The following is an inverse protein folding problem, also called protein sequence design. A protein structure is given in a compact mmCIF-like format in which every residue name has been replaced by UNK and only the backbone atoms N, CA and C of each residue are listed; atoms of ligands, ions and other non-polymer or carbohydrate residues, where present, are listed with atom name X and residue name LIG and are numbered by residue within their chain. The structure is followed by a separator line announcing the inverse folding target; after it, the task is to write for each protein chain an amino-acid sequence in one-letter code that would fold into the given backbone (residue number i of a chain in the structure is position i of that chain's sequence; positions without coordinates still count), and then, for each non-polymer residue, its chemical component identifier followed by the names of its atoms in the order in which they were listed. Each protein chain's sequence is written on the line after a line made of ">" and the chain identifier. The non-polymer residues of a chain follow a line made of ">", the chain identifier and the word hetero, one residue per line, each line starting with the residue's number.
data_IF_009472482198
#
_entry.id   IF_009472482198
#
_cell.length_a   1.000
_cell.length_b   1.000
_cell.length_c   1.000
_cell.angle_alpha   90.00
_cell.angle_beta   90.00
_cell.angle_gamma   90.00
#
_symmetry.space_group_name_H-M   'P 1'
#
loop_
_entity.id
_entity.type
_entity.pdbx_description
1 polymer ?
#
# COMPACT_ATOMS: atom_id res chain seq x y z
N UNK A 1 -8.36 24.72 20.04
CA UNK A 1 -9.27 24.25 19.41
C UNK A 1 -8.96 24.47 17.71
N UNK A 2 -8.23 23.47 17.00
CA UNK A 2 -8.38 23.43 15.56
C UNK A 2 -9.41 22.91 15.06
N UNK A 3 -10.17 24.07 14.09
CA UNK A 3 -11.06 23.84 12.90
C UNK A 3 -10.66 22.54 11.68
N UNK A 4 -11.24 21.53 12.37
CA UNK A 4 -11.22 20.54 10.88
C UNK A 4 -12.23 21.06 10.24
N UNK A 5 -11.52 22.21 9.57
CA UNK A 5 -12.26 22.18 7.91
C UNK A 5 -12.55 20.90 6.65
N UNK A 6 -13.86 20.53 7.09
CA UNK A 6 -14.50 18.95 6.18
C UNK A 6 -14.61 19.77 5.00
N UNK A 7 -13.42 19.80 4.25
CA UNK A 7 -13.86 19.81 2.93
C UNK A 7 -14.77 18.96 2.05
N UNK A 8 -15.63 19.65 1.94
CA UNK A 8 -16.68 18.46 1.24
C UNK A 8 -15.95 17.90 -0.52
N UNK A 9 -15.44 17.40 -0.30
CA UNK A 9 -15.15 16.66 -1.59
C UNK A 9 -16.49 16.38 -3.19
N UNK A 10 -16.48 16.82 -3.61
CA UNK A 10 -17.74 16.98 -5.09
C UNK A 10 -17.28 16.23 -6.18
N UNK A 11 -18.13 15.46 -7.11
CA UNK A 11 -18.28 14.64 -8.22
C UNK A 11 -19.23 14.92 -8.95
N UNK A 12 -19.04 15.20 -10.13
CA UNK A 12 -20.01 15.38 -10.80
C UNK A 12 -19.86 14.14 -12.44
N UNK A 13 -21.06 13.53 -12.26
CA UNK A 13 -20.94 12.55 -13.14
C UNK A 13 -21.94 12.86 -14.34
N UNK A 14 -21.29 11.90 -15.45
CA UNK A 14 -22.43 12.32 -16.48
C UNK A 14 -22.53 10.33 -17.00
N UNK A 15 -24.01 10.26 -16.44
CA UNK A 15 -24.17 8.96 -16.66
C UNK A 15 -25.19 8.96 -18.00
N UNK A 16 -25.25 8.00 -18.70
CA UNK A 16 -26.05 6.74 -19.57
C UNK A 16 -26.89 6.48 -18.79
N UNK A 17 -28.30 6.79 -18.50
CA UNK A 17 -29.43 5.95 -17.87
C UNK A 17 -29.93 5.06 -18.57
N UNK A 18 -29.84 4.81 -19.61
CA UNK A 18 -30.74 3.90 -20.74
C UNK A 18 -29.57 2.44 -20.62
N UNK A 19 -28.52 2.71 -20.31
CA UNK A 19 -26.95 1.53 -20.16
C UNK A 19 -26.88 1.44 -18.87
N UNK A 20 -27.02 1.99 -17.55
CA UNK A 20 -27.12 2.49 -16.18
C UNK A 20 -25.54 2.47 -16.46
N UNK A 21 -24.74 3.18 -17.20
CA UNK A 21 -23.18 3.37 -17.41
C UNK A 21 -22.49 5.06 -16.56
N UNK A 22 -21.92 5.24 -15.85
CA UNK A 22 -20.75 6.52 -15.82
C UNK A 22 -19.99 6.37 -17.04
N UNK A 23 -20.01 7.54 -17.85
CA UNK A 23 -19.93 7.72 -18.99
C UNK A 23 -18.52 9.01 -19.02
N UNK A 24 -18.61 9.68 -17.90
CA UNK A 24 -17.69 10.47 -17.67
C UNK A 24 -17.87 10.92 -15.74
N UNK A 25 -16.54 11.60 -15.33
CA UNK A 25 -16.70 11.98 -14.31
C UNK A 25 -15.29 13.75 -13.73
N UNK A 26 -15.91 14.66 -13.77
CA UNK A 26 -15.60 15.56 -13.47
C UNK A 26 -15.44 15.64 -12.03
N UNK A 27 -14.13 16.60 -11.66
CA UNK A 27 -13.17 16.19 -9.98
C UNK A 27 -13.11 17.48 -9.98
N UNK A 28 -12.56 17.71 -8.49
CA UNK A 28 -11.83 19.20 -8.24
C UNK A 28 -10.68 18.74 -8.02
N UNK A 29 -9.49 19.88 -7.61
CA UNK A 29 -7.97 19.21 -7.87
C UNK A 29 -8.06 18.28 -6.54
N UNK A 30 -8.53 18.47 -5.55
CA UNK A 30 -8.61 18.02 -4.13
C UNK A 30 -8.67 16.33 -4.75
N UNK A 31 -10.11 15.85 -5.13
CA UNK A 31 -9.92 14.43 -5.37
C UNK A 31 -9.17 14.20 -6.36
N UNK A 32 -8.97 14.46 -7.06
CA UNK A 32 -7.86 13.80 -8.53
C UNK A 32 -6.62 13.57 -7.03
N UNK A 33 -5.92 14.39 -6.83
CA UNK A 33 -4.78 14.82 -5.98
C UNK A 33 -5.14 13.08 -5.00
N UNK A 34 -5.90 13.01 -4.15
CA UNK A 34 -6.39 11.81 -3.53
C UNK A 34 -6.79 10.42 -4.05
N UNK A 35 -6.93 10.61 -5.39
CA UNK A 35 -7.16 9.54 -5.99
C UNK A 35 -5.67 9.06 -6.36
N UNK A 36 -5.25 9.75 -6.77
CA UNK A 36 -3.40 9.27 -7.32
C UNK A 36 -2.83 8.81 -6.46
N UNK A 37 -2.54 9.43 -4.88
CA UNK A 37 -1.95 9.59 -3.86
C UNK A 37 -2.57 7.92 -3.16
N UNK A 38 -3.80 7.68 -3.46
CA UNK A 38 -4.10 6.35 -3.36
C UNK A 38 -3.67 5.28 -4.23
N UNK A 39 -3.73 6.05 -5.42
CA UNK A 39 -3.17 4.82 -6.67
C UNK A 39 -1.49 4.59 -6.73
N UNK A 40 -0.77 5.72 -5.83
CA UNK A 40 0.14 5.58 -5.88
C UNK A 40 0.98 4.50 -4.78
N UNK A 41 0.01 4.44 -3.76
CA UNK A 41 -0.03 3.32 -2.78
C UNK A 41 0.55 1.47 -2.96
N UNK A 42 1.12 0.80 -2.83
CA UNK A 42 1.59 0.16 -2.75
C UNK A 42 -0.53 -0.87 -2.04
N UNK A 43 -0.49 -2.21 -2.97
CA UNK A 43 -1.63 -2.56 -2.62
C UNK A 43 -1.81 -2.85 -1.50
N UNK A 44 -0.86 -3.78 -1.00
CA UNK A 44 -0.65 -3.87 0.74
C UNK A 44 -1.48 -3.03 1.96
N UNK A 45 -0.77 -1.79 1.27
CA UNK A 45 -1.10 -0.32 2.39
C UNK A 45 -2.16 0.28 1.96
N UNK A 46 -3.09 -0.39 0.67
CA UNK A 46 -4.39 0.15 0.62
C UNK A 46 -5.84 -1.06 1.00
N UNK A 47 -4.80 -1.82 1.75
CA UNK A 47 -5.95 -3.28 2.30
C UNK A 47 -5.33 -3.00 3.71
N UNK A 48 -4.62 -2.18 4.05
CA UNK A 48 -4.29 -1.90 5.35
C UNK A 48 -5.03 -0.66 5.99
N UNK A 49 -5.52 0.00 5.29
CA UNK A 49 -6.22 1.37 5.36
C UNK A 49 -7.42 1.15 4.87
N UNK A 50 -7.84 -0.09 4.31
CA UNK A 50 -9.21 -0.41 4.37
C UNK A 50 -9.76 -1.32 5.23
N UNK A 51 -11.00 -1.37 5.88
CA UNK A 51 -11.25 -2.56 6.33
C UNK A 51 -11.86 -3.18 5.47
N UNK A 52 -11.94 -4.60 6.37
CA UNK A 52 -11.90 -5.97 5.26
C UNK A 52 -13.63 -5.74 4.64
N UNK A 53 -14.40 -5.40 5.26
CA UNK A 53 -15.90 -5.11 4.60
C UNK A 53 -15.91 -3.79 3.81
N UNK A 54 -15.10 -3.13 3.76
CA UNK A 54 -14.98 -2.18 2.65
C UNK A 54 -14.50 -2.48 1.63
N UNK A 55 -13.65 -3.10 1.30
CA UNK A 55 -13.22 -3.91 0.13
C UNK A 55 -14.16 -4.53 -0.82
N UNK A 56 -14.40 -3.69 -1.54
CA UNK A 56 -15.25 -4.83 -2.66
C UNK A 56 -14.40 -5.05 -3.78
N UNK A 57 -14.89 -6.00 -4.53
CA UNK A 57 -14.53 -6.32 -6.23
C UNK A 57 -13.27 -7.30 -5.95
N UNK A 58 -12.14 -6.56 -7.01
CA UNK A 58 -11.02 -7.35 -6.81
C UNK A 58 -10.05 -7.34 -5.92
N UNK A 59 -9.97 -5.86 -5.17
CA UNK A 59 -8.91 -5.77 -4.20
C UNK A 59 -9.48 -6.98 -2.53
N UNK A 60 -11.27 -7.00 -2.44
CA UNK A 60 -11.15 -7.90 -1.27
C UNK A 60 -11.14 -9.52 -2.10
N UNK A 61 -11.04 -9.42 -3.28
CA UNK A 61 -10.75 -11.19 -3.68
C UNK A 61 -8.99 -11.45 -3.77
N UNK A 62 -8.32 -10.45 -3.57
CA UNK A 62 -7.10 -10.11 -3.62
C UNK A 62 -6.65 -10.46 -2.08
N UNK A 63 -7.46 -9.79 -0.95
CA UNK A 63 -7.06 -9.98 0.28
C UNK A 63 -7.24 -11.52 0.63
N UNK A 64 -8.36 -11.90 0.67
CA UNK A 64 -8.99 -13.17 0.60
C UNK A 64 -7.71 -14.54 0.17
N UNK A 65 -7.54 -14.20 -1.17
CA UNK A 65 -6.31 -14.83 -1.84
C UNK A 65 -5.21 -15.06 -0.68
N UNK A 66 -4.81 -13.66 -0.62
CA UNK A 66 -3.19 -14.10 0.74
C UNK A 66 -3.31 -14.45 1.64
N UNK A 67 -4.85 -14.13 2.12
CA UNK A 67 -4.80 -14.70 3.60
C UNK A 67 -4.68 -16.48 3.74
N UNK A 68 -5.84 -16.56 2.72
CA UNK A 68 -5.78 -18.05 2.11
C UNK A 68 -4.57 -19.24 1.75
N UNK A 69 -3.63 -17.86 0.89
CA UNK A 69 -2.39 -19.11 0.83
C UNK A 69 -1.38 -20.06 1.09
N UNK A 70 -0.67 -20.81 0.94
CA UNK A 70 -0.36 -21.82 1.83
C UNK A 70 1.14 -21.05 1.95
N UNK A 71 1.58 -21.33 3.24
CA UNK A 71 2.84 -20.73 3.52
C UNK A 71 3.95 -21.40 2.85
N UNK A 72 3.92 -22.29 2.69
CA UNK A 72 4.88 -23.35 1.46
C UNK A 72 5.51 -21.98 0.10
N UNK A 73 4.51 -21.17 -0.43
CA UNK A 73 4.57 -20.38 -1.33
C UNK A 73 5.29 -19.57 -1.01
N UNK A 74 5.64 -19.07 0.47
CA UNK A 74 6.25 -17.86 0.88
C UNK A 74 7.58 -18.29 1.23
N UNK A 75 8.46 -17.17 1.31
CA UNK A 75 9.42 -17.05 1.71
C UNK A 75 10.03 -17.64 2.93
N UNK A 76 10.90 -18.25 3.41
CA UNK A 76 11.48 -18.84 4.88
C UNK A 76 11.52 -17.57 4.96
N UNK A 77 10.60 -17.45 6.39
CA UNK A 77 10.91 -16.21 7.34
C UNK A 77 9.73 -15.12 6.87
N UNK A 78 9.28 -15.09 6.00
CA UNK A 78 8.16 -14.08 5.78
C UNK A 78 6.93 -14.60 5.83
N UNK A 79 5.83 -13.75 6.71
CA UNK A 79 4.43 -14.17 7.33
C UNK A 79 3.96 -13.18 6.20
N UNK A 80 2.39 -13.80 6.04
CA UNK A 80 1.30 -13.14 5.50
C UNK A 80 0.94 -11.92 6.15
N UNK A 81 1.13 -11.61 7.16
CA UNK A 81 0.84 -10.57 7.75
C UNK A 81 1.85 -9.30 7.39
N UNK A 82 3.35 -9.65 6.77
CA UNK A 82 3.69 -8.69 5.96
C UNK A 82 3.45 -8.31 4.65
N UNK A 83 2.26 -8.94 4.24
CA UNK A 83 1.80 -8.56 2.46
C UNK A 83 0.39 -7.96 3.61
N UNK A 84 -0.04 -8.69 3.98
CA UNK A 84 -1.64 -8.12 4.63
C UNK A 84 -1.33 -6.94 5.53
N UNK A 85 -0.37 -6.78 6.45
CA UNK A 85 0.07 -5.55 6.84
C UNK A 85 1.03 -5.00 7.54
N UNK A 86 1.38 -4.61 6.13
CA UNK A 86 2.76 -3.70 5.49
C UNK A 86 3.13 -2.45 7.02
N UNK A 87 4.18 -2.79 7.41
CA UNK A 87 4.17 -1.80 8.64
C UNK A 87 4.74 -0.17 8.41
N UNK A 88 4.82 0.05 7.14
CA UNK A 88 4.87 1.93 6.82
C UNK A 88 4.58 1.98 5.32
N UNK A 89 3.30 3.15 5.01
CA UNK A 89 3.35 3.39 3.47
C UNK A 89 4.45 3.86 3.18
N UNK A 90 4.88 3.17 2.27
CA UNK A 90 6.51 4.01 1.78
C UNK A 90 5.97 5.33 1.14
N UNK A 91 6.96 5.94 1.32
CA UNK A 91 7.01 7.54 1.48
C UNK A 91 5.95 8.08 0.78
N UNK A 92 4.71 7.92 0.46
CA UNK A 92 4.07 8.78 -0.66
C UNK A 92 4.05 10.26 0.14
N UNK A 93 4.23 11.19 -1.26
CA UNK A 93 4.59 12.49 -0.54
C UNK A 93 3.96 13.35 0.11
N UNK A 94 4.35 14.32 0.81
CA UNK A 94 4.52 15.19 1.62
C UNK A 94 2.91 15.48 2.45
N UNK A 95 2.03 15.49 1.25
CA UNK A 95 0.39 15.83 1.28
C UNK A 95 -0.35 14.37 1.99
N UNK A 96 0.30 13.51 2.05
CA UNK A 96 -0.50 11.83 2.33
C UNK A 96 0.00 12.16 4.24
N UNK A 97 0.43 12.76 4.58
CA UNK A 97 0.71 13.27 6.08
C UNK A 97 -0.53 13.48 7.14
N UNK A 98 -1.17 14.16 6.10
CA UNK A 98 -1.90 15.26 6.61
C UNK A 98 -3.44 14.14 6.96
N UNK A 99 -3.35 13.13 5.95
CA UNK A 99 -4.02 11.90 5.97
C UNK A 99 -4.23 10.89 6.93
N UNK A 100 -2.92 10.47 7.04
CA UNK A 100 -2.42 9.44 7.82
C UNK A 100 -1.94 10.01 9.34
N UNK A 101 -2.44 10.52 10.02
CA UNK A 101 -2.22 11.38 11.31
C UNK A 101 -1.97 10.62 12.43
N UNK A 102 -1.70 9.02 11.90
CA UNK A 102 -1.15 8.25 13.24
C UNK A 102 0.06 7.78 12.94
N UNK A 103 0.60 7.71 11.79
CA UNK A 103 2.27 6.64 11.05
C UNK A 103 3.24 7.61 11.89
N UNK A 104 2.83 7.29 13.17
CA UNK A 104 4.76 7.70 13.18
C UNK A 104 6.14 6.80 12.52
N UNK A 105 6.41 7.92 11.50
CA UNK A 105 7.64 7.51 10.52
C UNK A 105 8.59 7.27 11.47
N UNK A 106 8.72 6.08 12.33
CA UNK A 106 10.23 5.54 12.86
C UNK A 106 10.84 4.80 12.28
N UNK A 107 12.27 4.95 12.18
CA UNK A 107 13.17 4.11 11.34
C UNK A 107 13.42 4.29 9.82
N UNK A 108 14.60 4.80 9.73
CA UNK A 108 14.86 4.70 8.57
C UNK A 108 15.35 2.90 7.81
N UNK A 109 14.96 2.62 7.09
CA UNK A 109 14.68 1.46 5.97
C UNK A 109 16.70 0.92 6.28
N UNK A 110 17.09 0.43 6.95
CA UNK A 110 18.52 0.33 6.83
C UNK A 110 18.29 -1.62 6.67
N UNK A 111 19.53 -1.61 5.25
CA UNK A 111 18.93 -2.69 4.06
C UNK A 111 20.83 -3.17 4.47
N UNK A 112 20.74 -4.59 5.14
CA UNK A 112 22.17 -5.46 5.45
C UNK A 112 22.36 -6.13 4.13
N UNK A 113 24.03 -5.97 3.76
CA UNK A 113 23.74 -6.60 2.44
C UNK A 113 24.81 -7.91 3.22
N UNK A 114 24.70 -9.01 2.24
CA UNK A 114 25.73 -10.21 2.73
C UNK A 114 27.16 -9.89 1.88
N UNK A 115 27.94 -9.53 2.58
CA UNK A 115 29.12 -9.98 2.09
C UNK A 115 29.78 -10.97 1.58
N UNK A 116 29.93 -11.70 0.84
CA UNK A 116 30.43 -13.15 0.26
C UNK A 116 31.80 -12.74 -0.07
N UNK A 117 33.02 -13.54 0.36
CA UNK A 117 34.68 -12.69 -0.35
C UNK A 117 35.17 -14.11 -1.05
N UNK A 118 34.17 -14.99 -1.67
CA UNK A 118 34.53 -15.60 -2.43
C UNK A 118 33.64 -15.12 -4.32
N UNK A 119 34.11 -14.01 -4.72
CA UNK A 119 33.83 -12.99 -5.66
C UNK A 119 34.51 -14.11 -7.03
N UNK A 120 33.39 -15.04 -7.61
CA UNK A 120 33.28 -15.64 -8.98
C UNK A 120 31.97 -15.11 -9.92
N UNK A 121 30.87 -15.10 -8.64
CA UNK A 121 29.62 -14.68 -9.29
C UNK A 121 29.31 -13.49 -7.83
N UNK A 122 28.84 -12.54 -8.78
CA UNK A 122 28.02 -11.56 -8.15
C UNK A 122 26.84 -11.46 -7.44
N UNK A 123 26.07 -12.01 -7.08
CA UNK A 123 24.80 -12.42 -6.57
C UNK A 123 24.93 -11.30 -5.29
N UNK A 124 24.30 -9.77 -5.11
CA UNK A 124 24.05 -9.81 -4.10
C UNK A 124 22.97 -9.93 -3.28
N UNK A 125 23.19 -10.39 -2.04
CA UNK A 125 22.13 -10.67 -1.50
C UNK A 125 21.50 -9.15 -0.63
N UNK A 126 20.21 -9.30 -0.55
CA UNK A 126 20.29 -8.08 0.61
C UNK A 126 18.57 -8.67 1.72
N UNK A 127 19.12 -8.16 2.66
CA UNK A 127 17.81 -8.39 4.00
C UNK A 127 17.14 -6.96 4.62
N UNK A 128 16.46 -7.22 5.08
CA UNK A 128 15.87 -5.92 6.29
C UNK A 128 16.28 -6.16 7.47
N UNK A 129 16.33 -7.63 7.60
CA UNK A 129 16.61 -8.53 9.06
C UNK A 129 18.45 -8.22 9.03
N UNK A 130 18.67 -7.86 10.46
CA UNK A 130 20.56 -8.45 10.21
C UNK A 130 20.61 -9.38 11.00
N UNK A 131 19.53 -10.15 11.08
CA UNK A 131 20.10 -11.87 11.62
C UNK A 131 19.69 -12.87 10.59
N UNK A 132 18.71 -12.12 9.42
CA UNK A 132 19.02 -13.09 8.15
C UNK A 132 19.91 -14.02 7.98
N UNK A 133 20.04 -15.33 7.22
CA UNK A 133 21.09 -15.87 6.82
C UNK A 133 21.60 -15.83 5.60
N UNK A 134 22.86 -15.71 5.20
CA UNK A 134 23.09 -15.67 3.75
C UNK A 134 22.85 -17.27 3.33
N UNK A 135 22.39 -17.41 1.66
CA UNK A 135 21.95 -18.54 0.99
C UNK A 135 23.66 -18.76 0.33
#
# INVERSE_FOLDING_TARGET
>A
MAASNSGTVSLKLLIDTTRNKVLFAEAGKDFVDFLFTLLSLPAGTIIRLLSKDAMVGSLGKLYESVETLNDEYLQPNLNKDTLLKPKEPIAAGPNLLGLLTDVKSDARNTIYHCSNSNCYYRNSYVADDPKAKCP
#
